data_IF_977042932426
#
_entry.id   IF_977042932426
#
_cell.length_a   1.000
_cell.length_b   1.000
_cell.length_c   1.000
_cell.angle_alpha   90.00
_cell.angle_beta   90.00
_cell.angle_gamma   90.00
#
_symmetry.space_group_name_H-M   'P 1'
#
loop_
_entity.id
_entity.type
_entity.pdbx_description
1 polymer ?
#
# COMPACT_ATOMS: atom_id res chain seq x y z
N UNK A 1 -1.31 16.32 -57.48
CA UNK A 1 -1.63 15.69 -56.22
C UNK A 1 -1.09 14.43 -55.94
N UNK A 2 0.12 14.33 -55.16
CA UNK A 2 0.69 13.79 -54.41
C UNK A 2 0.49 13.44 -52.97
N UNK A 3 -1.04 12.57 -52.31
CA UNK A 3 -1.09 12.58 -50.97
C UNK A 3 -0.21 11.35 -50.36
N UNK A 4 0.87 11.79 -49.60
CA UNK A 4 1.64 11.33 -49.68
C UNK A 4 1.06 10.41 -47.87
N UNK A 5 0.49 9.38 -47.72
CA UNK A 5 -0.32 9.20 -46.22
C UNK A 5 1.01 8.93 -45.40
N UNK A 6 1.12 9.33 -44.61
CA UNK A 6 2.34 8.79 -43.41
C UNK A 6 2.41 7.81 -42.96
N UNK A 7 3.32 6.59 -43.65
CA UNK A 7 3.66 4.76 -43.50
C UNK A 7 4.17 4.92 -42.17
N UNK A 8 3.21 4.77 -40.98
CA UNK A 8 3.38 4.74 -39.74
C UNK A 8 3.47 6.15 -38.23
N UNK A 9 3.47 5.69 -37.53
CA UNK A 9 3.97 6.20 -36.10
C UNK A 9 5.01 5.84 -35.89
N UNK A 10 6.44 6.07 -36.41
CA UNK A 10 7.48 5.80 -36.03
C UNK A 10 8.52 6.71 -35.45
N UNK A 11 7.50 7.67 -34.72
CA UNK A 11 7.62 9.29 -34.26
C UNK A 11 7.29 9.35 -32.96
N UNK A 12 6.52 8.25 -32.66
CA UNK A 12 5.95 9.00 -31.20
C UNK A 12 7.49 9.14 -29.93
N UNK A 13 7.85 10.04 -29.46
CA UNK A 13 8.81 9.90 -28.46
C UNK A 13 8.14 9.18 -26.77
N UNK A 14 8.64 8.26 -26.79
CA UNK A 14 8.93 7.19 -25.45
C UNK A 14 9.55 7.65 -24.46
N UNK A 15 9.21 7.93 -23.17
CA UNK A 15 10.14 7.28 -21.94
C UNK A 15 11.20 6.28 -22.00
N UNK A 16 12.44 6.09 -21.53
CA UNK A 16 12.97 5.12 -20.96
C UNK A 16 12.60 4.64 -20.04
N UNK A 17 12.00 3.13 -19.70
CA UNK A 17 12.15 2.88 -18.57
C UNK A 17 13.18 2.33 -17.71
N UNK A 18 14.73 3.12 -17.89
CA UNK A 18 15.71 2.88 -17.01
C UNK A 18 16.54 4.19 -16.90
N UNK A 19 16.83 5.14 -17.72
CA UNK A 19 16.93 6.59 -17.74
C UNK A 19 15.94 7.67 -17.37
N UNK A 20 14.79 7.24 -17.62
CA UNK A 20 13.92 7.74 -18.10
C UNK A 20 13.63 9.33 -18.98
N UNK A 21 14.75 9.09 -20.19
CA UNK A 21 14.61 10.27 -20.95
C UNK A 21 14.23 9.86 -22.04
N UNK A 22 13.50 11.29 -22.88
CA UNK A 22 12.82 10.49 -24.06
C UNK A 22 13.52 10.37 -25.32
N UNK A 23 13.01 9.38 -26.00
CA UNK A 23 13.39 8.71 -27.33
C UNK A 23 12.92 8.35 -28.42
N UNK A 24 12.91 8.80 -29.70
CA UNK A 24 12.19 7.92 -30.66
C UNK A 24 12.35 6.68 -30.91
N UNK A 25 10.78 6.29 -30.65
CA UNK A 25 10.87 4.56 -30.92
C UNK A 25 10.79 4.10 -32.55
N UNK A 26 11.86 3.71 -32.97
CA UNK A 26 12.03 2.91 -34.16
C UNK A 26 11.15 1.65 -34.14
N UNK A 27 10.31 1.46 -34.92
CA UNK A 27 10.07 0.05 -34.35
C UNK A 27 9.62 -0.74 -33.50
N UNK A 28 10.46 -1.63 -32.66
CA UNK A 28 9.18 -2.47 -31.51
C UNK A 28 10.99 -1.98 -30.66
N UNK A 29 11.58 -0.57 -30.61
CA UNK A 29 12.47 -0.35 -29.45
C UNK A 29 11.89 0.47 -28.62
N UNK A 30 12.35 -0.57 -26.68
CA UNK A 30 12.00 -0.15 -25.47
C UNK A 30 12.60 0.66 -24.38
N UNK A 31 13.96 0.41 -25.41
CA UNK A 31 15.32 0.98 -24.67
C UNK A 31 15.59 2.29 -25.16
N UNK A 32 16.31 3.45 -24.88
CA UNK A 32 16.97 4.66 -25.64
C UNK A 32 18.28 3.84 -26.42
N UNK A 33 19.04 3.13 -25.54
CA UNK A 33 20.49 2.28 -25.85
C UNK A 33 20.41 1.05 -25.34
N UNK A 34 21.66 0.45 -26.05
CA UNK A 34 21.78 -0.77 -25.81
C UNK A 34 22.28 -1.24 -24.44
N UNK A 35 22.89 0.24 -23.55
CA UNK A 35 23.41 0.25 -22.62
C UNK A 35 21.86 0.41 -21.79
N UNK A 36 21.40 1.12 -21.75
CA UNK A 36 19.54 0.90 -20.77
C UNK A 36 19.30 -0.37 -21.20
N UNK A 37 18.89 -1.25 -22.43
CA UNK A 37 18.52 -2.49 -22.80
C UNK A 37 19.39 -3.79 -21.68
N UNK A 38 20.81 -3.86 -21.48
CA UNK A 38 21.48 -4.39 -20.68
C UNK A 38 21.30 -3.96 -19.43
N UNK A 39 20.80 -3.15 -19.05
CA UNK A 39 20.84 -2.40 -17.64
C UNK A 39 19.40 -2.88 -17.25
N UNK A 40 18.61 -3.09 -17.96
CA UNK A 40 17.22 -3.92 -17.87
C UNK A 40 17.07 -5.63 -17.55
N UNK A 41 17.86 -5.67 -18.26
CA UNK A 41 18.20 -7.38 -18.59
C UNK A 41 18.74 -7.91 -17.16
N UNK A 42 19.98 -7.06 -16.85
CA UNK A 42 20.71 -7.28 -15.31
C UNK A 42 19.59 -7.28 -14.01
N UNK A 43 19.49 -6.00 -14.11
CA UNK A 43 18.33 -5.77 -13.11
C UNK A 43 16.80 -6.73 -13.06
N UNK A 44 16.50 -7.07 -13.90
CA UNK A 44 15.41 -8.42 -14.10
C UNK A 44 16.20 -9.10 -13.30
N UNK A 45 17.14 -9.90 -14.05
CA UNK A 45 17.89 -11.37 -13.39
C UNK A 45 18.23 -10.85 -12.15
N UNK A 46 18.84 -9.68 -11.47
CA UNK A 46 18.79 -10.03 -10.26
C UNK A 46 17.86 -9.65 -9.14
N UNK A 47 16.65 -8.85 -9.95
CA UNK A 47 15.27 -8.99 -9.07
C UNK A 47 14.78 -10.43 -9.33
N UNK A 48 15.12 -11.51 -9.87
CA UNK A 48 14.39 -12.83 -10.02
C UNK A 48 15.48 -13.68 -9.01
N UNK A 49 16.39 -12.91 -8.26
CA UNK A 49 17.56 -13.85 -7.12
C UNK A 49 17.29 -13.30 -5.85
N UNK A 50 16.21 -12.21 -6.06
CA UNK A 50 15.72 -11.53 -4.61
C UNK A 50 14.78 -12.59 -4.29
N UNK A 51 14.91 -13.52 -3.20
CA UNK A 51 13.56 -14.09 -2.63
C UNK A 51 12.60 -13.23 -2.05
N UNK A 52 11.42 -13.24 -2.52
CA UNK A 52 10.35 -12.46 -1.82
C UNK A 52 10.88 -12.80 -0.43
N UNK A 53 10.56 -11.73 0.09
CA UNK A 53 9.95 -11.46 2.07
C UNK A 53 9.22 -12.29 1.99
N UNK A 54 9.22 -13.19 2.92
CA UNK A 54 8.44 -14.15 3.61
C UNK A 54 7.36 -13.27 4.19
N UNK A 55 6.06 -12.64 4.21
CA UNK A 55 5.27 -11.86 4.43
C UNK A 55 5.20 -12.76 6.33
N UNK A 56 5.04 -12.30 6.80
CA UNK A 56 4.39 -12.92 8.22
C UNK A 56 2.98 -13.24 8.14
N UNK A 57 2.44 -14.09 8.86
CA UNK A 57 1.18 -14.24 9.30
C UNK A 57 0.27 -13.22 9.46
N UNK A 58 -0.79 -12.94 8.68
CA UNK A 58 -1.58 -11.40 9.33
C UNK A 58 -2.18 -11.64 10.70
N UNK A 59 -1.73 -11.33 11.31
CA UNK A 59 -2.23 -11.01 13.19
C UNK A 59 -3.77 -10.35 12.88
N UNK A 60 -4.93 -11.16 13.94
CA UNK A 60 -5.62 -10.69 13.95
C UNK A 60 -5.94 -9.06 14.67
N UNK A 61 -6.71 -8.12 14.04
CA UNK A 61 -6.77 -6.94 14.77
C UNK A 61 -7.52 -6.51 16.08
N UNK A 62 -8.51 -7.55 16.00
CA UNK A 62 -9.24 -7.25 17.33
C UNK A 62 -8.86 -6.98 18.78
N UNK A 63 -7.84 -8.19 19.01
CA UNK A 63 -7.02 -7.51 20.34
C UNK A 63 -6.75 -6.54 20.77
N UNK A 64 -6.37 -5.44 19.59
CA UNK A 64 -5.68 -4.40 19.62
C UNK A 64 -6.75 -3.13 19.12
N UNK A 65 -8.14 -3.56 18.93
CA UNK A 65 -9.09 -2.56 18.51
C UNK A 65 -9.93 -2.13 19.89
N UNK A 66 -10.09 -0.67 20.75
CA UNK A 66 -11.19 -0.27 21.07
C UNK A 66 -12.50 -0.47 20.59
N UNK A 67 -13.30 -1.52 21.44
CA UNK A 67 -14.82 -0.56 21.06
C UNK A 67 -15.27 0.27 22.34
N UNK A 68 -16.48 0.80 22.11
CA UNK A 68 -17.43 1.54 23.24
C UNK A 68 -18.98 1.13 22.93
N UNK A 69 -19.59 1.02 23.76
CA UNK A 69 -20.93 0.58 23.85
C UNK A 69 -21.84 2.07 23.78
N UNK A 70 -22.77 2.35 22.76
CA UNK A 70 -23.19 3.59 22.27
C UNK A 70 -24.34 3.43 23.40
N UNK A 71 -24.74 2.87 24.03
CA UNK A 71 -25.75 2.63 25.34
C UNK A 71 -25.21 3.48 27.08
N UNK A 72 -24.22 2.57 27.47
CA UNK A 72 -23.28 2.91 28.95
C UNK A 72 -22.20 3.63 28.18
N UNK A 73 -21.30 3.74 27.28
CA UNK A 73 -20.26 3.87 27.58
C UNK A 73 -19.24 3.42 27.95
N UNK A 74 -19.56 2.45 27.92
CA UNK A 74 -18.50 1.17 28.34
C UNK A 74 -17.31 1.26 27.84
N UNK A 75 -16.29 0.76 27.33
CA UNK A 75 -15.01 0.57 26.89
C UNK A 75 -14.39 -1.03 26.98
N UNK A 76 -14.01 -1.47 25.86
CA UNK A 76 -13.31 -2.30 26.23
C UNK A 76 -12.30 -2.85 25.08
N UNK A 77 -11.15 -3.86 25.18
CA UNK A 77 -9.88 -3.74 24.35
C UNK A 77 -10.64 -5.15 23.53
N UNK A 78 -10.60 -5.14 22.44
CA UNK A 78 -10.79 -6.80 21.69
C UNK A 78 -12.33 -7.14 22.15
N UNK A 79 -12.79 -7.04 22.89
CA UNK A 79 -14.44 -7.19 23.10
C UNK A 79 -15.45 -6.61 22.31
N UNK A 80 -16.24 -7.01 21.20
CA UNK A 80 -17.04 -6.64 20.75
C UNK A 80 -18.45 -6.18 21.32
N UNK A 81 -18.68 -7.14 22.46
CA UNK A 81 -20.10 -6.96 22.85
C UNK A 81 -19.86 -6.55 24.37
N UNK A 82 -20.76 -5.15 24.41
CA UNK A 82 -20.65 -4.57 26.53
C UNK A 82 -20.93 -5.80 27.34
N UNK A 83 -20.13 -5.73 28.28
CA UNK A 83 -20.75 -7.34 29.15
C UNK A 83 -22.32 -6.65 30.17
N UNK A 84 -21.94 -5.54 30.17
CA UNK A 84 -23.31 -5.08 30.99
C UNK A 84 -24.31 -5.26 30.04
N UNK A 85 -24.92 -4.05 28.67
CA UNK A 85 -25.80 -3.44 27.54
C UNK A 85 -25.92 -5.13 27.10
N UNK A 86 -25.20 -6.01 26.89
CA UNK A 86 -25.01 -7.36 26.18
C UNK A 86 -25.94 -7.06 24.31
N UNK A 87 -25.16 -5.76 24.39
CA UNK A 87 -24.84 -5.30 22.85
C UNK A 87 -23.56 -5.08 21.84
N UNK A 88 -23.70 -5.15 21.03
CA UNK A 88 -22.24 -5.34 19.92
C UNK A 88 -22.40 -3.23 20.22
N UNK A 89 -21.34 -3.50 20.39
CA UNK A 89 -20.16 -1.89 20.41
C UNK A 89 -19.30 -1.47 19.29
N UNK A 90 -19.68 0.48 18.99
CA UNK A 90 -18.94 0.45 18.03
C UNK A 90 -17.30 0.48 18.09
N UNK A 91 -16.57 0.52 17.03
CA UNK A 91 -15.08 0.48 16.69
C UNK A 91 -14.87 2.04 17.10
N UNK A 92 -14.18 2.27 18.18
CA UNK A 92 -13.44 3.54 18.74
C UNK A 92 -12.11 3.58 17.75
N UNK A 93 -11.09 2.32 17.67
CA UNK A 93 -9.90 2.50 16.93
C UNK A 93 -9.10 1.62 17.50
N UNK A 94 -7.56 1.53 16.86
CA UNK A 94 -6.63 0.91 17.49
C UNK A 94 -5.96 1.46 18.81
N UNK A 95 -5.71 0.61 19.97
CA UNK A 95 -5.54 1.01 21.24
C UNK A 95 -5.24 0.30 22.10
N UNK A 96 -5.08 0.23 23.33
CA UNK A 96 -4.52 -0.34 24.88
C UNK A 96 -5.38 -0.16 26.21
N UNK A 97 -4.74 -1.11 26.88
CA UNK A 97 -5.19 -0.71 28.16
C UNK A 97 -4.48 0.60 28.73
N UNK A 98 -4.65 1.35 29.79
CA UNK A 98 -3.84 2.30 30.24
C UNK A 98 -3.32 1.51 31.68
N UNK A 99 -1.95 1.57 32.21
CA UNK A 99 -1.12 1.38 32.63
C UNK A 99 -1.86 1.16 34.22
N UNK A 100 -2.48 2.40 34.13
CA UNK A 100 -2.37 2.75 36.02
C UNK A 100 -4.14 2.64 36.29
N UNK A 101 -5.19 2.42 35.14
CA UNK A 101 -6.64 2.20 35.63
C UNK A 101 -7.45 1.35 34.77
N UNK A 102 -6.59 0.45 33.72
CA UNK A 102 -6.83 -0.53 33.27
C UNK A 102 -8.24 -0.03 31.82
N UNK A 103 -8.82 1.24 31.99
CA UNK A 103 -9.56 1.93 30.62
C UNK A 103 -8.69 1.59 29.61
N UNK A 104 -9.90 1.30 28.36
CA UNK A 104 -9.24 1.13 27.17
C UNK A 104 -9.10 2.73 26.49
N UNK A 105 -8.03 2.82 25.95
CA UNK A 105 -7.87 4.12 25.63
C UNK A 105 -7.19 3.74 24.07
N UNK A 106 -7.99 4.46 22.86
CA UNK A 106 -7.80 4.97 20.93
C UNK A 106 -6.42 5.88 21.14
N UNK A 107 -5.20 5.16 20.27
CA UNK A 107 -4.13 5.86 19.95
C UNK A 107 -4.58 7.47 19.36
N UNK A 108 -6.04 7.69 18.82
CA UNK A 108 -6.31 8.74 18.29
C UNK A 108 -6.32 9.84 19.20
N UNK A 109 -6.99 9.47 20.50
CA UNK A 109 -7.59 10.49 21.81
C UNK A 109 -5.57 10.79 22.35
N UNK A 110 -4.59 10.33 22.19
CA UNK A 110 -3.86 10.62 22.91
C UNK A 110 -3.03 11.75 22.00
N UNK A 111 -3.09 11.68 20.33
CA UNK A 111 -2.85 12.59 19.50
C UNK A 111 -3.12 13.99 19.33
N UNK A 112 -4.47 14.22 20.18
CA UNK A 112 -5.34 15.39 19.88
C UNK A 112 -4.47 16.15 21.08
N UNK A 113 -3.76 16.68 20.95
CA UNK A 113 -3.10 17.82 22.26
C UNK A 113 -3.66 19.12 21.32
#
# INVERSE_FOLDING_TARGET
MSNEIPLRHDSVTVACPVCHSDFLVSGRKTYCSERCRASAYRTRRNNSQLKVPVVGKKQPLKPITVYECDICGERALGEQRCDECQKFMRRVGFGGLCPHCDGAVAYDELTVG
#
